data_IF_338414333401
#
_entry.id   IF_338414333401
#
_cell.length_a   1.000
_cell.length_b   1.000
_cell.length_c   1.000
_cell.angle_alpha   90.00
_cell.angle_beta   90.00
_cell.angle_gamma   90.00
#
_symmetry.space_group_name_H-M   'P 1'
#
loop_
_entity.id
_entity.type
_entity.pdbx_description
1 polymer ?
2 non-polymer ?
3 non-polymer ?
4 non-polymer ?
5 non-polymer ?
6 non-polymer ?
7 water ?
#
# COMPACT_ATOMS: atom_id res chain seq x y z
N UNK A 1 30.14 -10.45 -0.69
CA UNK A 1 30.89 -9.67 0.32
C UNK A 1 29.95 -9.26 1.44
N UNK A 2 30.52 -9.05 2.62
CA UNK A 2 29.78 -8.54 3.78
C UNK A 2 30.11 -7.06 3.86
N UNK A 3 29.08 -6.21 3.82
CA UNK A 3 29.22 -4.77 3.90
C UNK A 3 28.72 -4.23 5.23
N UNK A 4 29.26 -3.08 5.61
CA UNK A 4 28.73 -2.31 6.72
C UNK A 4 27.86 -1.15 6.29
N UNK A 5 28.15 -0.62 5.09
CA UNK A 5 27.45 0.55 4.52
C UNK A 5 26.94 0.17 3.15
N UNK A 6 25.75 0.66 2.80
CA UNK A 6 25.22 0.45 1.43
C UNK A 6 24.23 1.55 1.17
N UNK A 7 24.55 2.46 0.26
CA UNK A 7 23.76 3.69 0.11
C UNK A 7 23.67 4.42 1.43
N UNK A 8 22.44 4.75 1.86
CA UNK A 8 22.21 5.35 3.15
C UNK A 8 21.93 4.38 4.27
N UNK A 9 22.12 3.08 4.05
CA UNK A 9 21.90 2.09 5.11
C UNK A 9 23.22 1.77 5.78
N UNK A 10 23.14 1.52 7.10
CA UNK A 10 24.31 1.23 7.96
C UNK A 10 23.95 0.07 8.86
N UNK A 11 24.82 -0.94 8.94
CA UNK A 11 24.64 -2.02 9.90
C UNK A 11 24.45 -1.43 11.33
N UNK A 12 23.51 -2.01 12.09
CA UNK A 12 23.10 -1.63 13.46
C UNK A 12 21.86 -0.73 13.49
N UNK A 13 21.51 -0.13 12.35
CA UNK A 13 20.36 0.78 12.31
C UNK A 13 19.05 0.06 12.59
N UNK A 14 18.11 0.79 13.16
CA UNK A 14 16.75 0.32 13.38
C UNK A 14 16.05 0.39 12.03
N UNK A 15 15.16 -0.57 11.78
CA UNK A 15 14.54 -0.67 10.47
C UNK A 15 13.23 -1.46 10.60
N UNK A 16 12.40 -1.41 9.57
CA UNK A 16 11.23 -2.28 9.48
C UNK A 16 11.49 -3.37 8.44
N UNK A 17 11.10 -4.60 8.76
CA UNK A 17 11.20 -5.71 7.87
C UNK A 17 9.87 -6.39 7.62
N UNK A 18 9.69 -6.94 6.42
CA UNK A 18 8.49 -7.67 6.05
C UNK A 18 8.62 -9.10 6.58
N UNK A 19 7.68 -9.52 7.42
CA UNK A 19 7.64 -10.92 7.87
C UNK A 19 6.90 -11.78 6.87
N UNK A 20 7.00 -13.10 7.05
CA UNK A 20 6.32 -14.07 6.22
C UNK A 20 4.80 -13.91 6.22
N UNK A 21 4.28 -13.37 7.32
CA UNK A 21 2.85 -13.03 7.46
C UNK A 21 2.39 -11.87 6.57
N UNK A 22 3.36 -11.18 5.95
CA UNK A 22 3.16 -10.04 5.05
C UNK A 22 2.90 -8.74 5.82
N UNK A 23 2.98 -8.80 7.14
CA UNK A 23 2.97 -7.58 7.95
C UNK A 23 4.40 -7.20 8.31
N UNK A 24 4.58 -5.92 8.63
CA UNK A 24 5.92 -5.38 8.82
C UNK A 24 6.19 -5.04 10.27
N UNK A 25 7.42 -5.28 10.70
CA UNK A 25 7.80 -5.25 12.10
C UNK A 25 9.17 -4.66 12.34
N UNK A 26 9.34 -4.06 13.52
CA UNK A 26 10.57 -3.40 13.90
C UNK A 26 11.69 -4.41 14.12
N UNK A 27 12.89 -4.01 13.72
CA UNK A 27 14.07 -4.82 13.95
C UNK A 27 15.35 -4.02 13.76
N UNK A 28 16.45 -4.74 13.74
CA UNK A 28 17.79 -4.16 13.60
C UNK A 28 18.44 -4.78 12.38
N UNK A 29 19.06 -3.95 11.55
CA UNK A 29 19.82 -4.43 10.40
C UNK A 29 21.17 -4.93 10.94
N UNK A 30 21.36 -6.24 10.90
CA UNK A 30 22.57 -6.87 11.43
C UNK A 30 23.62 -7.27 10.41
N UNK A 31 23.30 -7.29 9.11
CA UNK A 31 24.29 -7.60 8.09
C UNK A 31 23.80 -7.10 6.76
N UNK A 32 24.73 -6.78 5.87
CA UNK A 32 24.41 -6.50 4.47
C UNK A 32 25.30 -7.40 3.63
N UNK A 33 24.71 -8.16 2.72
CA UNK A 33 25.43 -9.16 1.91
C UNK A 33 25.28 -8.89 0.45
N UNK A 34 26.38 -8.97 -0.29
CA UNK A 34 26.32 -8.92 -1.74
C UNK A 34 26.61 -10.30 -2.30
N UNK A 35 25.91 -10.65 -3.38
CA UNK A 35 26.28 -11.80 -4.20
C UNK A 35 26.26 -11.28 -5.64
N UNK A 36 27.42 -10.80 -6.08
CA UNK A 36 27.59 -10.23 -7.40
C UNK A 36 26.83 -8.93 -7.55
N UNK A 37 25.79 -8.91 -8.42
CA UNK A 37 24.99 -7.70 -8.55
C UNK A 37 23.87 -7.58 -7.49
N UNK A 38 23.59 -8.66 -6.77
CA UNK A 38 22.46 -8.70 -5.83
C UNK A 38 22.85 -8.23 -4.43
N UNK A 39 21.86 -7.73 -3.70
CA UNK A 39 22.06 -7.35 -2.28
C UNK A 39 20.97 -7.94 -1.40
N UNK A 40 21.37 -8.37 -0.20
CA UNK A 40 20.43 -8.84 0.81
C UNK A 40 20.76 -8.21 2.15
N UNK A 41 19.74 -8.12 2.99
CA UNK A 41 19.79 -7.38 4.25
C UNK A 41 19.28 -8.26 5.36
N UNK A 42 20.14 -8.58 6.32
CA UNK A 42 19.76 -9.46 7.39
C UNK A 42 19.18 -8.65 8.54
N UNK A 43 17.93 -8.94 8.90
CA UNK A 43 17.23 -8.24 9.97
C UNK A 43 16.97 -9.16 11.15
N UNK A 44 17.31 -8.70 12.34
CA UNK A 44 16.91 -9.35 13.59
C UNK A 44 15.71 -8.61 14.10
N UNK A 45 14.55 -9.27 14.09
CA UNK A 45 13.34 -8.65 14.58
C UNK A 45 13.38 -8.57 16.11
N UNK A 46 12.61 -7.66 16.66
CA UNK A 46 12.55 -7.51 18.13
C UNK A 46 12.12 -8.77 18.91
N UNK A 47 11.56 -9.78 18.24
CA UNK A 47 11.39 -11.11 18.85
C UNK A 47 12.61 -12.07 18.78
N UNK A 48 13.76 -11.60 18.31
CA UNK A 48 14.98 -12.42 18.14
C UNK A 48 15.05 -13.26 16.85
N UNK A 49 13.91 -13.42 16.15
CA UNK A 49 13.88 -14.14 14.87
C UNK A 49 14.53 -13.28 13.80
N UNK A 50 15.14 -13.95 12.80
CA UNK A 50 15.96 -13.31 11.77
C UNK A 50 15.48 -13.67 10.38
N UNK A 51 15.51 -12.70 9.46
CA UNK A 51 15.26 -12.95 8.05
C UNK A 51 16.32 -12.28 7.23
N UNK A 52 16.66 -12.92 6.12
CA UNK A 52 17.51 -12.35 5.09
C UNK A 52 16.60 -11.88 3.97
N UNK A 53 16.55 -10.55 3.79
CA UNK A 53 15.53 -9.89 2.97
C UNK A 53 16.09 -9.10 1.81
N UNK A 54 15.36 -9.06 0.70
CA UNK A 54 15.69 -8.17 -0.41
C UNK A 54 15.40 -6.72 0.02
N UNK A 55 16.02 -5.77 -0.65
CA UNK A 55 15.91 -4.35 -0.28
C UNK A 55 14.53 -3.72 -0.41
N UNK A 56 13.68 -4.35 -1.21
CA UNK A 56 12.26 -3.95 -1.32
C UNK A 56 11.37 -4.50 -0.20
N UNK A 57 11.98 -5.28 0.71
CA UNK A 57 11.29 -5.88 1.85
C UNK A 57 11.80 -5.37 3.19
N UNK A 58 12.48 -4.24 3.15
CA UNK A 58 12.80 -3.43 4.32
C UNK A 58 12.36 -1.99 4.08
N UNK A 59 12.04 -1.29 5.17
CA UNK A 59 11.59 0.09 5.14
C UNK A 59 12.28 0.86 6.26
N UNK A 60 12.48 2.15 6.03
CA UNK A 60 13.08 3.01 7.05
C UNK A 60 12.09 3.21 8.20
N UNK A 61 12.62 3.30 9.42
CA UNK A 61 11.78 3.56 10.58
C UNK A 61 11.61 5.07 10.83
N UNK A 62 11.21 5.80 9.81
CA UNK A 62 10.85 7.19 9.94
C UNK A 62 9.80 7.50 8.90
N UNK A 63 9.17 8.64 9.03
CA UNK A 63 8.11 9.03 8.09
C UNK A 63 8.76 9.78 6.94
N UNK A 64 8.36 9.45 5.70
CA UNK A 64 9.00 10.10 4.57
C UNK A 64 8.65 11.59 4.48
N UNK A 65 9.61 12.44 4.08
CA UNK A 65 9.29 13.83 3.79
C UNK A 65 8.37 13.92 2.54
N UNK A 66 7.47 14.91 2.51
CA UNK A 66 6.45 15.00 1.45
C UNK A 66 7.05 15.13 0.05
N UNK A 67 8.20 15.79 -0.06
CA UNK A 67 8.84 15.95 -1.37
C UNK A 67 9.48 14.65 -1.90
N UNK A 68 9.44 13.57 -1.12
CA UNK A 68 9.99 12.28 -1.56
C UNK A 68 8.90 11.28 -1.87
N UNK A 69 7.63 11.68 -1.75
CA UNK A 69 6.52 10.79 -2.03
C UNK A 69 5.86 11.20 -3.32
N UNK A 70 5.83 10.27 -4.28
CA UNK A 70 5.18 10.47 -5.56
C UNK A 70 4.06 9.47 -5.73
N UNK A 71 3.17 9.75 -6.68
CA UNK A 71 2.29 8.68 -7.18
C UNK A 71 3.17 7.53 -7.68
N UNK A 72 2.87 6.34 -7.16
CA UNK A 72 3.69 5.18 -7.42
C UNK A 72 4.78 4.87 -6.42
N UNK A 73 5.01 5.72 -5.45
CA UNK A 73 5.99 5.41 -4.39
C UNK A 73 5.57 4.14 -3.61
N UNK A 74 6.56 3.33 -3.27
CA UNK A 74 6.35 2.10 -2.53
C UNK A 74 6.52 2.39 -1.04
N UNK A 75 5.48 2.09 -0.26
CA UNK A 75 5.46 2.48 1.13
C UNK A 75 4.91 1.34 2.00
N UNK A 76 5.16 1.46 3.29
CA UNK A 76 4.48 0.69 4.31
C UNK A 76 3.58 1.65 5.05
N UNK A 77 2.33 1.25 5.29
CA UNK A 77 1.35 2.15 5.91
C UNK A 77 0.55 1.44 6.99
N UNK A 78 0.05 2.24 7.92
CA UNK A 78 -0.88 1.72 8.94
C UNK A 78 -2.19 1.25 8.29
N UNK A 79 -2.60 0.03 8.64
CA UNK A 79 -3.68 -0.70 7.95
C UNK A 79 -4.66 -1.11 9.03
N UNK A 80 -5.96 -0.89 8.77
CA UNK A 80 -7.04 -1.14 9.73
C UNK A 80 -7.76 -2.45 9.47
N UNK A 82 -10.56 -4.75 11.13
CA UNK A 82 -11.45 -4.79 12.29
C UNK A 82 -11.06 -3.73 13.30
N UNK A 83 -10.71 -4.16 14.51
CA UNK A 83 -10.27 -3.28 15.60
C UNK A 83 -8.74 -3.36 15.85
N UNK A 84 -7.99 -3.96 14.91
CA UNK A 84 -6.53 -4.07 15.01
C UNK A 84 -5.82 -3.21 13.96
N UNK A 85 -4.58 -2.83 14.26
CA UNK A 85 -3.72 -2.06 13.34
C UNK A 85 -2.41 -2.82 13.01
N UNK A 86 -2.11 -2.92 11.72
CA UNK A 86 -0.87 -3.57 11.25
C UNK A 86 -0.13 -2.59 10.35
N UNK A 87 1.10 -2.93 10.02
CA UNK A 87 1.85 -2.21 8.98
C UNK A 87 1.90 -3.10 7.74
N UNK A 88 1.46 -2.57 6.61
CA UNK A 88 1.26 -3.35 5.40
C UNK A 88 1.74 -2.54 4.22
N UNK A 89 2.26 -3.21 3.21
CA UNK A 89 2.79 -2.53 2.04
C UNK A 89 1.72 -2.04 1.09
N UNK A 90 2.03 -0.96 0.37
CA UNK A 90 1.16 -0.43 -0.65
C UNK A 90 1.88 0.54 -1.56
N UNK A 91 1.07 1.24 -2.34
CA UNK A 91 1.49 2.20 -3.34
C UNK A 91 0.76 3.50 -3.09
N UNK A 92 1.51 4.61 -3.16
CA UNK A 92 0.89 5.92 -3.07
C UNK A 92 0.09 6.19 -4.36
N UNK A 93 -1.22 6.40 -4.18
CA UNK A 93 -2.14 6.71 -5.29
C UNK A 93 -2.47 8.19 -5.44
N UNK A 94 -2.37 8.94 -4.33
CA UNK A 94 -2.58 10.37 -4.31
C UNK A 94 -1.70 10.96 -3.27
N UNK A 95 -1.20 12.17 -3.56
CA UNK A 95 -0.54 13.00 -2.59
C UNK A 95 -1.50 14.10 -2.08
N UNK A 96 -1.14 14.76 -0.97
CA UNK A 96 -2.07 15.75 -0.38
C UNK A 96 -2.48 16.87 -1.32
N UNK A 97 -3.77 17.12 -1.40
CA UNK A 97 -4.31 18.26 -2.12
C UNK A 97 -5.63 18.71 -1.49
N UNK A 98 -6.15 19.82 -1.99
CA UNK A 98 -7.39 20.39 -1.44
C UNK A 98 -8.55 19.39 -1.52
N UNK A 99 -8.71 18.72 -2.66
CA UNK A 99 -9.83 17.80 -2.85
C UNK A 99 -9.78 16.56 -1.94
N UNK A 100 -8.58 16.11 -1.53
CA UNK A 100 -8.49 15.00 -0.56
C UNK A 100 -8.20 15.42 0.88
N UNK A 101 -8.40 16.71 1.19
CA UNK A 101 -8.16 17.23 2.53
C UNK A 101 -6.75 16.92 3.04
N UNK A 102 -5.80 17.08 2.12
CA UNK A 102 -4.38 16.97 2.42
C UNK A 102 -3.95 15.63 3.02
N UNK A 103 -4.40 14.56 2.38
CA UNK A 103 -4.07 13.20 2.83
C UNK A 103 -3.39 12.44 1.70
N UNK A 104 -2.80 11.30 2.05
CA UNK A 104 -2.26 10.38 1.05
C UNK A 104 -3.23 9.24 0.84
N UNK A 105 -3.54 8.93 -0.42
CA UNK A 105 -4.32 7.73 -0.77
C UNK A 105 -3.38 6.57 -0.98
N UNK A 106 -3.62 5.48 -0.27
CA UNK A 106 -2.79 4.27 -0.37
C UNK A 106 -3.60 3.13 -0.97
N UNK A 107 -3.04 2.49 -2.00
CA UNK A 107 -3.55 1.23 -2.49
C UNK A 107 -2.68 0.11 -1.94
N UNK A 108 -3.23 -0.67 -1.02
CA UNK A 108 -2.48 -1.75 -0.36
C UNK A 108 -2.40 -2.98 -1.26
N UNK A 109 -1.38 -3.81 -1.02
CA UNK A 109 -1.07 -4.92 -1.91
C UNK A 109 -2.19 -5.95 -2.05
N UNK A 110 -3.07 -6.01 -1.06
CA UNK A 110 -4.17 -6.98 -1.06
C UNK A 110 -5.45 -6.47 -1.67
N UNK A 111 -5.43 -5.25 -2.20
CA UNK A 111 -6.61 -4.66 -2.81
C UNK A 111 -7.44 -3.70 -1.97
N UNK A 112 -7.04 -3.46 -0.73
CA UNK A 112 -7.68 -2.47 0.18
C UNK A 112 -7.16 -1.08 -0.20
N UNK A 113 -7.95 -0.06 0.09
CA UNK A 113 -7.55 1.34 -0.12
C UNK A 113 -7.95 2.16 1.07
N UNK A 114 -7.11 3.12 1.44
CA UNK A 114 -7.40 4.01 2.55
C UNK A 114 -6.67 5.34 2.41
N UNK A 115 -7.25 6.39 2.97
CA UNK A 115 -6.49 7.63 3.16
C UNK A 115 -5.76 7.56 4.50
N UNK A 116 -4.52 8.05 4.49
CA UNK A 116 -3.64 8.09 5.66
C UNK A 116 -2.91 9.43 5.72
N UNK A 117 -2.31 9.70 6.87
CA UNK A 117 -1.51 10.86 7.07
C UNK A 117 -0.04 10.51 6.89
N UNK A 118 0.80 11.53 6.77
CA UNK A 118 2.26 11.36 6.73
C UNK A 118 2.80 10.50 7.87
N UNK A 119 2.23 10.67 9.07
CA UNK A 119 2.68 9.96 10.27
C UNK A 119 2.30 8.49 10.30
N UNK A 120 1.56 8.02 9.27
CA UNK A 120 1.17 6.65 9.16
C UNK A 120 1.91 5.91 8.05
N UNK A 121 2.93 6.56 7.46
CA UNK A 121 3.72 6.02 6.34
C UNK A 121 5.18 5.83 6.64
N UNK A 122 5.78 4.83 5.98
CA UNK A 122 7.20 4.56 6.05
C UNK A 122 7.69 4.25 4.65
N UNK A 123 8.86 4.76 4.24
CA UNK A 123 9.35 4.48 2.90
C UNK A 123 10.11 3.17 2.78
N UNK A 124 9.80 2.38 1.73
CA UNK A 124 10.58 1.18 1.45
C UNK A 124 11.99 1.59 1.02
N UNK A 125 13.00 0.87 1.52
CA UNK A 125 14.39 1.28 1.33
C UNK A 125 14.89 1.20 -0.10
N UNK A 126 14.63 0.08 -0.78
CA UNK A 126 15.14 -0.14 -2.13
C UNK A 126 13.99 -0.63 -3.02
N UNK A 127 13.09 0.29 -3.36
CA UNK A 127 11.95 -0.12 -4.19
C UNK A 127 12.43 -0.57 -5.57
N UNK A 128 11.65 -1.43 -6.20
CA UNK A 128 11.95 -1.79 -7.60
C UNK A 128 11.74 -0.58 -8.53
N UNK A 129 12.46 -0.58 -9.65
CA UNK A 129 12.37 0.47 -10.67
C UNK A 129 10.91 0.67 -11.11
N UNK A 130 10.24 -0.43 -11.38
CA UNK A 130 8.78 -0.44 -11.56
C UNK A 130 8.22 -0.91 -10.23
N UNK A 131 7.73 0.04 -9.44
CA UNK A 131 7.50 -0.23 -8.01
C UNK A 131 6.46 -1.31 -7.74
N UNK A 132 5.51 -1.46 -8.68
CA UNK A 132 4.46 -2.45 -8.65
C UNK A 132 4.91 -3.88 -8.88
N UNK A 133 6.13 -4.09 -9.33
CA UNK A 133 6.52 -5.43 -9.78
C UNK A 133 6.72 -6.45 -8.65
N UNK A 134 6.68 -6.02 -7.37
CA UNK A 134 6.70 -6.97 -6.27
C UNK A 134 5.34 -7.12 -5.59
N UNK A 135 4.26 -6.71 -6.29
CA UNK A 135 2.89 -6.95 -5.85
C UNK A 135 2.54 -8.37 -6.32
N UNK A 136 2.21 -9.23 -5.36
CA UNK A 136 2.09 -10.68 -5.62
C UNK A 136 0.97 -11.06 -6.60
N UNK A 137 -0.21 -10.47 -6.46
CA UNK A 137 -1.36 -10.84 -7.29
C UNK A 137 -1.28 -10.13 -8.65
N UNK A 138 -1.27 -10.88 -9.75
CA UNK A 138 -1.21 -10.32 -11.10
C UNK A 138 -2.32 -9.30 -11.41
N UNK A 139 -3.53 -9.53 -10.93
CA UNK A 139 -4.63 -8.61 -11.18
C UNK A 139 -4.40 -7.30 -10.42
N UNK A 140 -3.93 -7.41 -9.17
CA UNK A 140 -3.58 -6.22 -8.37
C UNK A 140 -2.41 -5.48 -9.03
N UNK A 141 -1.37 -6.24 -9.38
CA UNK A 141 -0.17 -5.68 -9.99
C UNK A 141 -0.48 -4.93 -11.31
N UNK A 142 -1.24 -5.56 -12.22
CA UNK A 142 -1.57 -4.91 -13.47
C UNK A 142 -2.45 -3.65 -13.31
N UNK A 143 -3.38 -3.70 -12.37
CA UNK A 143 -4.17 -2.51 -12.06
C UNK A 143 -3.26 -1.35 -11.64
N UNK A 144 -2.32 -1.62 -10.74
CA UNK A 144 -1.42 -0.54 -10.26
C UNK A 144 -0.55 0.00 -11.39
N UNK A 145 0.01 -0.88 -12.21
CA UNK A 145 0.79 -0.47 -13.39
C UNK A 145 0.00 0.50 -14.26
N UNK A 146 -1.24 0.12 -14.58
CA UNK A 146 -2.08 1.00 -15.42
C UNK A 146 -2.38 2.33 -14.72
N UNK A 147 -2.79 2.24 -13.47
CA UNK A 147 -3.10 3.44 -12.71
C UNK A 147 -1.93 4.41 -12.64
N UNK A 148 -0.77 3.90 -12.22
CA UNK A 148 0.38 4.78 -11.96
C UNK A 148 0.91 5.36 -13.26
N UNK A 149 0.94 4.56 -14.32
CA UNK A 149 1.49 5.03 -15.60
C UNK A 149 0.52 5.96 -16.34
N UNK A 150 -0.79 5.75 -16.19
CA UNK A 150 -1.82 6.63 -16.78
C UNK A 150 -2.02 7.96 -16.06
N UNK A 151 -1.71 7.98 -14.75
CA UNK A 151 -1.82 9.15 -13.92
C UNK A 151 -1.19 10.39 -14.60
N UNK A 152 -1.82 11.55 -14.64
CA UNK A 152 -3.03 11.93 -13.89
C UNK A 152 -4.38 11.63 -14.58
N UNK A 153 -4.38 10.87 -15.66
CA UNK A 153 -5.61 10.43 -16.32
C UNK A 153 -6.25 9.29 -15.50
N UNK A 154 -7.32 9.63 -14.76
CA UNK A 154 -7.96 8.69 -13.84
C UNK A 154 -9.47 8.67 -14.04
N UNK A 155 -9.97 7.76 -14.90
CA UNK A 155 -11.42 7.61 -15.00
C UNK A 155 -12.00 7.16 -13.67
N UNK A 156 -13.07 7.81 -13.26
CA UNK A 156 -13.75 7.52 -12.00
C UNK A 156 -15.24 7.70 -12.22
N UNK A 157 -16.03 6.96 -11.46
CA UNK A 157 -17.47 7.17 -11.47
C UNK A 157 -17.84 8.18 -10.40
N UNK A 158 -18.69 9.13 -10.77
CA UNK A 158 -19.21 10.11 -9.84
C UNK A 158 -20.41 9.50 -9.16
N UNK A 159 -20.35 9.38 -7.83
CA UNK A 159 -21.40 8.71 -7.04
C UNK A 159 -21.88 9.62 -5.95
N UNK A 160 -23.15 9.46 -5.59
CA UNK A 160 -23.76 10.24 -4.53
C UNK A 160 -24.41 9.31 -3.51
N UNK A 161 -24.44 9.74 -2.26
CA UNK A 161 -25.05 8.95 -1.19
C UNK A 161 -26.51 8.65 -1.53
N UNK A 162 -26.90 7.41 -1.27
CA UNK A 162 -28.24 6.89 -1.59
C UNK A 162 -28.31 6.16 -2.93
N UNK A 163 -27.32 6.35 -3.80
CA UNK A 163 -27.36 5.77 -5.14
C UNK A 163 -27.25 4.26 -5.10
N UNK A 164 -28.12 3.58 -5.87
CA UNK A 164 -28.10 2.13 -5.95
C UNK A 164 -27.23 1.69 -7.11
N UNK A 165 -26.27 0.82 -6.84
CA UNK A 165 -25.37 0.30 -7.86
C UNK A 165 -25.09 -1.17 -7.58
N UNK A 166 -24.53 -1.87 -8.58
CA UNK A 166 -24.01 -3.21 -8.33
C UNK A 166 -22.53 -3.11 -8.03
N UNK A 167 -22.09 -3.85 -7.02
CA UNK A 167 -20.68 -3.90 -6.65
C UNK A 167 -20.20 -5.37 -6.63
N UNK A 168 -18.98 -5.60 -7.12
CA UNK A 168 -18.42 -6.94 -7.17
C UNK A 168 -17.94 -7.40 -5.79
N UNK A 169 -18.15 -8.68 -5.50
CA UNK A 169 -17.52 -9.34 -4.36
C UNK A 169 -17.47 -10.83 -4.66
N UNK A 170 -16.31 -11.43 -4.43
CA UNK A 170 -16.07 -12.86 -4.71
C UNK A 170 -16.56 -13.27 -6.10
N UNK A 171 -16.30 -12.42 -7.08
CA UNK A 171 -16.54 -12.76 -8.48
C UNK A 171 -17.92 -12.58 -9.04
N UNK A 172 -18.89 -12.09 -8.25
CA UNK A 172 -20.21 -11.80 -8.76
C UNK A 172 -20.67 -10.41 -8.33
N UNK A 173 -21.76 -9.96 -8.92
CA UNK A 173 -22.32 -8.62 -8.68
C UNK A 173 -23.35 -8.65 -7.57
N UNK A 174 -23.29 -7.70 -6.64
CA UNK A 174 -24.25 -7.63 -5.52
C UNK A 174 -24.99 -6.31 -5.52
N UNK A 175 -26.25 -6.33 -5.10
CA UNK A 175 -27.02 -5.13 -4.94
C UNK A 175 -26.40 -4.37 -3.78
N UNK A 176 -26.16 -3.09 -4.01
CA UNK A 176 -25.45 -2.25 -3.03
C UNK A 176 -25.92 -0.81 -3.11
N UNK A 177 -25.53 0.00 -2.13
CA UNK A 177 -25.93 1.38 -2.06
C UNK A 177 -24.74 2.20 -1.59
N UNK A 178 -24.57 3.37 -2.19
CA UNK A 178 -23.54 4.33 -1.77
C UNK A 178 -23.95 4.96 -0.44
N UNK A 179 -23.13 4.74 0.59
CA UNK A 179 -23.42 5.27 1.92
C UNK A 179 -22.75 6.63 2.18
N UNK A 180 -21.53 6.79 1.69
CA UNK A 180 -20.81 8.06 1.79
C UNK A 180 -19.66 8.10 0.80
N UNK A 181 -19.18 9.31 0.54
CA UNK A 181 -18.07 9.54 -0.36
C UNK A 181 -17.04 10.35 0.39
N UNK A 182 -15.78 10.02 0.18
CA UNK A 182 -14.65 10.71 0.82
C UNK A 182 -13.53 10.78 -0.22
N UNK A 183 -13.37 11.96 -0.85
CA UNK A 183 -12.38 12.10 -1.93
C UNK A 183 -12.62 11.09 -3.04
N UNK A 184 -11.59 10.32 -3.34
CA UNK A 184 -11.62 9.31 -4.40
C UNK A 184 -12.13 7.95 -3.94
N UNK A 185 -12.58 7.87 -2.69
CA UNK A 185 -13.17 6.64 -2.13
C UNK A 185 -14.66 6.75 -1.94
N UNK A 186 -15.32 5.60 -2.04
CA UNK A 186 -16.76 5.51 -1.75
C UNK A 186 -16.98 4.38 -0.75
N UNK A 187 -17.91 4.60 0.19
CA UNK A 187 -18.26 3.58 1.14
C UNK A 187 -19.53 2.92 0.63
N UNK A 188 -19.42 1.64 0.31
CA UNK A 188 -20.52 0.86 -0.24
C UNK A 188 -21.13 -0.03 0.84
N UNK A 189 -22.46 0.02 0.97
CA UNK A 189 -23.22 -0.90 1.78
C UNK A 189 -23.71 -2.04 0.88
N UNK A 190 -23.28 -3.27 1.19
CA UNK A 190 -23.81 -4.44 0.49
C UNK A 190 -25.15 -4.76 1.12
N UNK A 191 -26.23 -4.75 0.34
CA UNK A 191 -27.59 -4.70 0.91
C UNK A 191 -28.02 -6.01 1.58
N UNK A 192 -27.63 -7.15 1.00
CA UNK A 192 -27.97 -8.45 1.61
C UNK A 192 -27.22 -8.69 2.94
N UNK A 193 -25.92 -8.38 2.95
CA UNK A 193 -25.02 -8.64 4.07
C UNK A 193 -25.08 -7.54 5.16
N UNK A 194 -25.53 -6.35 4.75
CA UNK A 194 -25.60 -5.16 5.61
C UNK A 194 -24.27 -4.79 6.27
N UNK A 195 -23.19 -4.94 5.50
CA UNK A 195 -21.89 -4.43 5.89
C UNK A 195 -21.28 -3.62 4.77
N UNK A 196 -20.35 -2.74 5.16
CA UNK A 196 -19.72 -1.77 4.26
C UNK A 196 -18.25 -2.02 3.96
N UNK A 197 -17.83 -1.49 2.83
CA UNK A 197 -16.45 -1.50 2.41
C UNK A 197 -16.14 -0.18 1.71
N UNK A 198 -14.94 0.37 1.94
CA UNK A 198 -14.47 1.52 1.20
C UNK A 198 -13.78 1.03 -0.07
N UNK A 199 -14.16 1.61 -1.19
CA UNK A 199 -13.70 1.24 -2.51
C UNK A 199 -13.31 2.45 -3.31
N UNK A 200 -12.19 2.34 -4.03
CA UNK A 200 -11.76 3.39 -4.97
C UNK A 200 -12.81 3.66 -6.07
N UNK A 201 -13.14 4.92 -6.33
CA UNK A 201 -14.15 5.28 -7.35
C UNK A 201 -13.79 4.96 -8.80
N UNK A 202 -12.52 4.64 -9.06
CA UNK A 202 -12.10 4.11 -10.33
C UNK A 202 -11.98 2.61 -10.41
N UNK A 203 -12.44 1.90 -9.39
CA UNK A 203 -12.37 0.44 -9.35
C UNK A 203 -13.38 -0.18 -10.31
N UNK A 204 -12.99 -1.19 -11.09
CA UNK A 204 -13.98 -1.92 -11.89
C UNK A 204 -14.84 -2.84 -11.03
N UNK A 205 -14.61 -2.92 -9.71
CA UNK A 205 -15.60 -3.55 -8.82
C UNK A 205 -16.92 -2.78 -8.75
N UNK A 206 -16.93 -1.50 -9.16
CA UNK A 206 -18.13 -0.71 -9.19
C UNK A 206 -18.69 -0.88 -10.59
N UNK A 207 -19.92 -1.37 -10.70
CA UNK A 207 -20.40 -1.80 -12.03
C UNK A 207 -20.34 -0.67 -13.07
N UNK A 208 -20.69 0.59 -12.69
CA UNK A 208 -20.54 1.71 -13.64
C UNK A 208 -19.12 1.92 -14.21
N UNK A 209 -18.09 1.59 -13.43
CA UNK A 209 -16.70 1.57 -13.94
C UNK A 209 -16.45 0.39 -14.86
N UNK A 210 -16.89 -0.79 -14.43
CA UNK A 210 -16.82 -2.00 -15.25
C UNK A 210 -17.43 -1.79 -16.65
N UNK A 211 -18.54 -1.06 -16.70
CA UNK A 211 -19.20 -0.68 -17.96
C UNK A 211 -18.65 0.63 -18.49
X LIG B 1 -7.41 -1.15 -4.25
X LIG B 1 -6.29 -1.76 -5.05
X LIG B 1 -5.07 -2.07 -4.46
X LIG B 1 -9.40 -0.38 -7.49
X LIG B 1 -4.08 -2.72 -5.17
X LIG B 1 -4.29 -3.07 -6.48
X LIG B 1 -7.68 -1.66 -7.05
X LIG B 1 -5.48 -2.76 -7.12
X LIG B 1 -6.47 -2.09 -6.40
X LIG B 1 -8.30 -3.73 -8.40
X LIG B 1 -8.52 -2.35 -7.90
X LIG B 1 -8.28 -0.45 -6.83
X LIG B 1 -9.55 -1.59 -8.17
X LIG B 1 -7.73 0.21 -4.56
X LIG B 1 -7.66 0.55 -5.93
X LIG C 1 -7.55 -8.57 -7.15
X LIG C 1 -7.25 -7.11 -7.49
X LIG C 1 -8.37 -8.67 -5.99
X LIG C 1 -6.23 -6.30 -6.21
X LIG D 1 -22.07 2.11 7.88
X LIG D 1 -21.54 0.70 8.11
X LIG D 1 -21.37 3.06 8.71
X LIG D 1 -22.25 -0.40 6.85
X LIG E 1 11.99 2.40 17.50
X LIG E 1 13.37 2.07 17.10
X LIG E 1 11.47 1.31 18.35
X LIG E 1 11.08 2.53 16.34
X LIG E 1 11.97 3.70 18.23
X LIG F 1 -28.40 -9.49 -3.99
X LIG F 1 -28.22 -10.92 -3.65
X LIG F 1 -27.32 -9.05 -4.88
X LIG F 1 -29.70 -9.24 -4.66
X LIG F 1 -28.36 -8.74 -2.70
X LIG G 1 12.98 -11.83 -0.19
X LIG G 1 13.04 -12.91 0.80
X LIG G 1 14.15 -11.90 -1.10
X LIG G 1 11.80 -11.93 -1.08
X LIG G 1 12.95 -10.55 0.57
X LIG H 1 0.08 13.98 10.73
X LIG H 1 -0.86 13.13 11.51
X LIG H 1 0.95 13.16 9.86
X LIG H 1 -0.68 14.90 9.87
X LIG H 1 0.93 14.74 11.69
X LIG I 1 6.55 -4.71 16.34
X LIG I 1 7.75 -5.17 17.06
X LIG I 1 5.69 -5.87 16.03
X LIG I 1 7.00 -3.99 15.10
X LIG I 1 5.80 -3.72 17.16
X LIG J 1 9.74 7.08 -6.32
X LIG J 1 9.37 6.97 -4.94
X LIG J 1 9.76 5.76 -7.03
X LIG J 1 10.42 4.75 -6.28
X LIG K 1 8.52 -12.53 3.54
X LIG K 1 7.20 -12.25 3.05
X LIG K 1 9.49 -11.46 3.02
X LIG K 1 9.47 -11.44 1.59
X LIG L 1 8.55 17.22 5.25
X LIG L 1 7.36 16.86 4.55
X LIG L 1 8.30 17.15 6.75
X LIG L 1 8.34 15.79 7.19
X LIG M 1 6.38 -11.85 -0.72
X LIG M 1 7.03 -10.82 0.03
X LIG M 1 6.50 -11.68 -2.23
X LIG M 1 7.85 -11.38 -2.59
X LIG N 1 7.15 15.47 -4.88
X LIG N 1 7.79 16.62 -5.43
X LIG N 1 5.66 15.65 -4.99
X LIG N 1 5.15 14.56 -5.74
X LIG O 1 -12.40 -8.41 -4.04
X LIG O 1 -12.58 -8.14 -5.44
X LIG O 1 -13.69 -9.02 -3.52
X LIG O 1 -13.54 -10.44 -3.28
X LIG P 1 28.17 -12.62 1.58
X LIG Q 1 9.15 -14.16 9.25
X LIG R 1 3.76 -11.30 12.05
X LIG S 1 5.00 -2.86 13.41
X LIG T 1 5.57 5.25 15.14
X LIG U 1 -10.04 5.95 4.22
X LIG V 1 -17.98 -9.29 -12.77
X LIG W 1 -18.53 -7.12 2.30
X LIG X 1 -21.59 -9.99 0.15
X LIG Y 1 -19.79 13.59 -4.76
X LIG Z 1 13.25 5.59 -2.79
X LIG AA 1 15.45 -3.86 -4.59
X LIG BA 1 15.81 0.96 -5.12
#
# INVERSE_FOLDING_TARGET
ENLYFQGDLIVSMRILGKKRTKTWHKGTLIAIQTVGPGKKYKVKFDNKGKSLLSGNHIAYDYHPPADKLYVGSRVVAKYKDGNQVWLYAGIVAETPNVKNKLRFLIFFDDGYASYVTQSELYPICRPLKKTWEDIEDISCRDFIEEYVTAYPNRPMVLLKSGQLIKTEWEGTWWKSRVEEVDGSLVRILFLDDKRCEWIYRGSTRLEPMFSMK
CGJ C4 C5 C6 N1 C7 C8 N2 C9 C10 C C1 C2 N O C3
BME C1 C2 O1 S2
BME C1 C2 O1 S2
SO4 S O1 O2 O3 O4
SO4 S O1 O2 O3 O4
SO4 S O1 O2 O3 O4
SO4 S O1 O2 O3 O4
SO4 S O1 O2 O3 O4
EDO C1 O1 C2 O2
EDO C1 O1 C2 O2
EDO C1 O1 C2 O2
EDO C1 O1 C2 O2
EDO C1 O1 C2 O2
EDO C1 O1 C2 O2
UNX UNK
UNX UNK
UNX UNK
UNX UNK
UNX UNK
UNX UNK
UNX UNK
UNX UNK
UNX UNK
UNX UNK
UNX UNK
UNX UNK
UNX UNK
#
